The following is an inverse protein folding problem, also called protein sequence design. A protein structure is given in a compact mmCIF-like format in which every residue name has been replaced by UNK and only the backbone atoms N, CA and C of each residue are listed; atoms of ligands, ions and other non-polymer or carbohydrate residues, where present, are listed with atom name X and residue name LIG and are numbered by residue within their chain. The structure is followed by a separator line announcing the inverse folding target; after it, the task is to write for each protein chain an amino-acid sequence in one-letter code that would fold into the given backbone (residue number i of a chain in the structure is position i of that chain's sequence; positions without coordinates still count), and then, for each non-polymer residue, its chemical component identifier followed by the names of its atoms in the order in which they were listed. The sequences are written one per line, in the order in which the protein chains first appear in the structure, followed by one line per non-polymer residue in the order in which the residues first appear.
data_IF_917127648683
#
_entry.id   IF_917127648683
#
_cell.length_a   1.000
_cell.length_b   1.000
_cell.length_c   1.000
_cell.angle_alpha   90.00
_cell.angle_beta   90.00
_cell.angle_gamma   90.00
#
_symmetry.space_group_name_H-M   'P 1'
#
loop_
_entity.id
_entity.type
_entity.pdbx_description
1 polymer ?
#
# COMPACT_ATOMS: atom_id res chain seq x y z
N UNK A 1 4.22 -18.69 44.84
CA UNK A 1 3.00 -19.03 43.70
C UNK A 1 4.15 -18.40 42.44
N UNK A 2 4.66 -18.81 41.60
CA UNK A 2 5.10 -18.47 40.39
C UNK A 2 4.41 -17.67 39.21
N UNK A 3 4.54 -16.26 39.84
CA UNK A 3 4.16 -14.94 38.61
C UNK A 3 3.78 -16.53 37.65
N UNK A 4 2.92 -16.60 36.72
CA UNK A 4 2.92 -17.07 35.44
C UNK A 4 2.93 -15.64 34.65
N UNK A 5 4.74 -15.69 34.10
CA UNK A 5 4.86 -14.49 33.24
C UNK A 5 3.97 -14.72 31.64
N UNK A 6 2.79 -13.34 31.86
CA UNK A 6 2.08 -13.42 31.01
C UNK A 6 2.76 -13.47 29.35
N UNK A 7 2.91 -14.23 28.59
CA UNK A 7 3.40 -14.56 27.54
C UNK A 7 3.06 -13.23 26.56
N UNK A 8 3.94 -12.52 26.40
CA UNK A 8 3.27 -11.27 24.98
C UNK A 8 3.66 -11.76 23.92
N UNK A 9 2.25 -12.13 23.06
CA UNK A 9 1.98 -12.51 21.97
C UNK A 9 0.98 -11.12 21.26
N UNK A 10 1.50 -11.02 20.24
CA UNK A 10 1.52 -9.48 19.96
C UNK A 10 0.10 -8.41 19.89
N UNK A 11 0.48 -7.26 20.43
CA UNK A 11 -0.74 -6.74 21.05
C UNK A 11 -2.18 -6.70 20.24
N UNK A 12 -2.22 -7.34 19.33
CA UNK A 12 -3.64 -7.40 18.29
C UNK A 12 -3.79 -8.65 18.61
N UNK A 13 -3.45 -9.72 19.11
CA UNK A 13 -3.77 -10.99 19.77
C UNK A 13 -4.56 -10.79 21.09
N UNK A 14 -4.19 -9.91 21.82
CA UNK A 14 -4.21 -10.12 23.50
C UNK A 14 -4.92 -8.87 23.73
N UNK A 15 -5.92 -7.85 23.08
CA UNK A 15 -5.91 -6.42 23.48
C UNK A 15 -6.07 -6.26 24.75
N UNK A 16 -6.60 -7.15 25.96
CA UNK A 16 -6.82 -6.87 27.24
C UNK A 16 -5.62 -6.68 27.99
N UNK A 17 -4.39 -7.70 27.40
CA UNK A 17 -2.96 -7.06 28.06
C UNK A 17 -2.53 -5.83 27.60
N UNK A 18 -2.87 -5.16 26.91
CA UNK A 18 -2.50 -3.69 27.20
C UNK A 18 -3.71 -2.50 27.03
N UNK A 19 -4.84 -3.41 27.28
CA UNK A 19 -6.40 -2.54 27.80
C UNK A 19 -5.88 -1.22 28.69
N UNK A 20 -5.03 -1.38 29.95
CA UNK A 20 -4.81 -1.06 30.79
C UNK A 20 -4.02 0.45 30.70
N UNK A 21 -3.24 0.30 29.08
CA UNK A 21 -2.17 1.10 29.20
C UNK A 21 -2.74 2.44 28.11
N UNK A 22 -3.98 2.07 27.82
CA UNK A 22 -4.95 3.02 26.90
C UNK A 22 -6.26 3.07 27.04
N UNK A 23 -7.04 3.74 27.58
CA UNK A 23 -8.41 3.72 28.05
C UNK A 23 -8.95 4.37 26.74
N UNK A 24 -9.48 3.18 26.27
CA UNK A 24 -10.30 3.25 24.93
C UNK A 24 -10.75 3.81 24.61
N UNK A 25 -10.85 4.55 23.90
CA UNK A 25 -12.28 5.61 23.03
C UNK A 25 -12.96 5.03 22.18
N UNK A 26 -13.44 4.30 22.85
CA UNK A 26 -14.69 3.75 21.69
C UNK A 26 -15.43 4.05 21.03
N UNK A 27 -14.61 4.23 19.41
CA UNK A 27 -15.14 4.95 18.35
C UNK A 27 -16.13 3.98 17.73
N UNK A 28 -17.07 4.13 17.23
CA UNK A 28 -18.30 3.63 16.27
C UNK A 28 -17.16 2.79 15.40
N UNK A 29 -17.90 1.88 14.40
CA UNK A 29 -17.25 1.78 13.06
C UNK A 29 -17.83 2.15 12.06
N UNK A 30 -19.00 3.67 12.38
CA UNK A 30 -18.90 4.72 11.41
C UNK A 30 -18.34 5.90 11.27
N UNK A 31 -18.02 6.09 12.87
CA UNK A 31 -17.24 7.13 13.18
C UNK A 31 -15.52 6.57 12.75
N UNK A 32 -14.87 5.48 12.57
CA UNK A 32 -14.01 5.54 11.84
C UNK A 32 -13.77 5.21 10.55
N UNK A 33 -14.92 4.91 10.15
CA UNK A 33 -14.59 5.34 8.35
C UNK A 33 -14.87 6.75 7.71
N UNK A 34 -15.77 7.24 8.42
CA UNK A 34 -15.62 8.80 8.55
C UNK A 34 -14.07 9.60 8.46
N UNK A 35 -13.35 9.16 9.80
CA UNK A 35 -12.35 9.62 10.04
C UNK A 35 -11.18 9.24 8.79
N UNK A 36 -11.01 7.84 8.56
CA UNK A 36 -10.47 7.47 7.56
C UNK A 36 -10.83 7.87 5.95
N UNK A 37 -11.97 8.50 5.79
CA UNK A 37 -12.28 8.78 4.44
C UNK A 37 -11.76 10.13 4.46
N UNK A 38 -11.99 11.06 5.39
CA UNK A 38 -11.74 12.63 5.93
C UNK A 38 -9.98 12.67 5.68
N UNK A 39 -9.15 11.66 6.00
CA UNK A 39 -7.99 11.55 6.16
C UNK A 39 -6.95 11.43 4.66
N UNK A 40 -8.25 10.46 3.96
CA UNK A 40 -7.82 10.35 2.70
C UNK A 40 -8.16 11.28 1.93
N UNK A 41 -9.14 12.18 2.06
CA UNK A 41 -9.72 13.29 0.99
C UNK A 41 -8.18 14.13 1.20
N UNK A 42 -8.40 14.27 2.20
CA UNK A 42 -7.85 15.47 2.93
C UNK A 42 -5.96 15.49 2.16
N UNK A 43 -5.75 13.69 2.33
CA UNK A 43 -4.15 13.47 2.26
C UNK A 43 -4.16 13.74 0.44
N UNK A 44 -5.12 13.14 -0.15
CA UNK A 44 -5.44 13.29 -1.65
C UNK A 44 -5.43 14.69 -1.99
N UNK A 45 -5.91 15.75 -1.55
CA UNK A 45 -6.31 16.71 -1.45
C UNK A 45 -5.05 17.83 -1.70
N UNK A 46 -3.95 18.18 -1.04
CA UNK A 46 -3.17 18.40 -0.70
C UNK A 46 -1.73 17.53 -1.72
N UNK A 47 -1.85 16.54 -2.34
CA UNK A 47 -0.97 15.97 -3.22
C UNK A 47 -1.50 16.47 -4.19
N UNK A 48 -2.83 16.67 -4.98
CA UNK A 48 -3.43 16.73 -6.27
C UNK A 48 -3.53 18.60 -6.44
N UNK A 49 -3.48 19.34 -5.19
CA UNK A 49 -3.13 20.79 -5.24
C UNK A 49 -2.09 20.61 -6.38
N UNK A 50 -2.38 21.67 -7.63
CA UNK A 50 -1.50 22.36 -8.41
C UNK A 50 -0.29 21.38 -8.92
N UNK A 51 -0.83 19.85 -8.34
CA UNK A 51 0.10 18.71 -9.00
C UNK A 51 1.06 19.08 -10.54
N UNK A 52 0.49 19.91 -11.35
CA UNK A 52 0.80 20.25 -12.92
C UNK A 52 1.26 21.67 -13.06
N UNK A 53 2.01 22.08 -11.83
CA UNK A 53 2.11 23.83 -12.20
C UNK A 53 3.55 23.33 -12.31
N UNK A 54 4.24 22.40 -11.77
CA UNK A 54 6.01 22.27 -12.07
C UNK A 54 6.08 21.14 -13.23
N UNK A 55 6.75 21.84 -14.16
CA UNK A 55 7.45 20.98 -15.69
C UNK A 55 7.97 19.92 -14.58
N UNK A 56 7.77 18.81 -16.08
CA UNK A 56 8.52 17.86 -15.98
C UNK A 56 10.33 17.47 -14.93
N UNK A 57 10.94 16.68 -13.98
CA UNK A 57 11.96 16.26 -13.93
C UNK A 57 12.36 15.57 -14.77
N UNK A 58 13.93 15.63 -14.53
CA UNK A 58 15.18 14.70 -15.64
C UNK A 58 13.90 12.86 -15.28
N UNK A 59 13.87 12.07 -14.56
CA UNK A 59 13.06 10.83 -13.60
C UNK A 59 11.46 11.01 -14.27
N UNK A 60 10.99 11.87 -14.56
CA UNK A 60 9.76 12.02 -14.69
C UNK A 60 9.97 11.96 -16.12
N UNK A 61 10.75 12.50 -16.93
CA UNK A 61 10.91 12.75 -18.41
C UNK A 61 11.01 10.97 -19.34
N UNK A 62 12.17 10.44 -18.63
CA UNK A 62 12.46 8.87 -18.63
C UNK A 62 11.43 8.17 -18.38
N UNK A 63 10.48 8.27 -17.41
CA UNK A 63 9.26 8.15 -17.27
C UNK A 63 7.62 8.08 -18.61
N UNK A 64 8.04 9.12 -18.82
CA UNK A 64 6.89 9.75 -20.05
C UNK A 64 7.26 9.32 -21.66
N UNK A 65 9.07 8.64 -21.36
CA UNK A 65 9.39 8.26 -22.71
C UNK A 65 8.81 6.81 -22.62
N UNK A 66 9.18 6.13 -21.73
CA UNK A 66 9.16 4.81 -21.80
C UNK A 66 7.18 4.37 -21.84
N UNK A 67 7.00 5.62 -21.70
CA UNK A 67 5.58 4.89 -21.38
C UNK A 67 5.07 5.45 -23.29
N UNK A 68 5.26 6.49 -23.79
CA UNK A 68 5.26 6.99 -24.98
C UNK A 68 5.71 5.59 -26.38
N UNK A 69 6.98 5.39 -26.04
CA UNK A 69 7.61 3.61 -26.22
C UNK A 69 6.11 2.45 -25.98
N UNK A 70 5.48 2.12 -24.70
CA UNK A 70 4.83 1.51 -24.58
C UNK A 70 3.69 1.42 -25.30
N UNK A 71 3.31 2.44 -25.45
CA UNK A 71 2.11 2.93 -26.45
C UNK A 71 1.90 2.33 -28.13
N UNK A 72 3.73 2.99 -28.47
CA UNK A 72 3.64 2.44 -30.03
C UNK A 72 3.99 1.05 -30.10
N UNK A 73 5.00 0.28 -29.11
CA UNK A 73 5.15 -1.10 -29.35
C UNK A 73 4.96 -1.45 -28.42
N UNK A 74 4.16 -1.85 -27.74
CA UNK A 74 3.45 -2.38 -26.66
C UNK A 74 4.32 -2.59 -25.28
N UNK A 75 4.67 -3.27 -24.29
CA UNK A 75 5.16 -3.83 -23.17
C UNK A 75 6.88 -4.38 -23.72
N UNK A 76 8.02 -2.88 -23.50
CA UNK A 76 9.61 -3.52 -24.05
C UNK A 76 10.22 -2.93 -22.70
N UNK A 77 11.34 -3.44 -23.18
CA UNK A 77 12.59 -3.05 -21.95
C UNK A 77 12.95 -1.82 -21.79
N UNK A 78 11.78 -0.66 -22.31
CA UNK A 78 12.95 0.76 -22.09
C UNK A 78 12.27 1.65 -20.77
N UNK A 79 13.44 2.10 -20.61
CA UNK A 79 13.46 2.00 -18.65
C UNK A 79 13.81 1.24 -17.86
N UNK A 80 13.90 -0.15 -18.28
CA UNK A 80 14.15 -1.70 -17.86
C UNK A 80 14.71 -1.36 -16.56
N UNK A 81 15.51 -0.51 -15.85
CA UNK A 81 15.99 -0.54 -14.88
C UNK A 81 14.95 -0.24 -13.50
N UNK A 82 13.64 -0.40 -13.97
CA UNK A 82 12.56 -0.36 -13.18
C UNK A 82 11.37 -0.99 -13.33
N UNK A 83 11.03 -1.61 -13.22
CA UNK A 83 9.25 -2.80 -13.10
C UNK A 83 8.78 -1.79 -14.05
N UNK A 84 7.91 -2.43 -14.60
CA UNK A 84 6.76 -2.14 -15.22
C UNK A 84 5.51 -1.71 -14.48
N UNK A 85 5.47 -2.41 -13.27
CA UNK A 85 3.72 -1.99 -12.97
C UNK A 85 3.61 -0.79 -13.06
N UNK A 86 4.55 0.62 -12.21
CA UNK A 86 4.27 1.79 -12.13
C UNK A 86 3.96 2.19 -13.93
N UNK A 87 4.96 2.10 -15.17
CA UNK A 87 4.95 2.58 -16.08
C UNK A 87 3.46 2.43 -16.86
N UNK A 88 2.63 1.02 -16.40
CA UNK A 88 1.74 0.59 -16.87
C UNK A 88 0.52 1.29 -16.35
N UNK A 89 0.39 1.80 -14.89
CA UNK A 89 -0.84 2.79 -14.27
C UNK A 89 -0.60 4.21 -14.64
N UNK A 90 0.96 4.60 -14.80
CA UNK A 90 1.21 5.99 -15.87
C UNK A 90 0.38 6.52 -17.37
N UNK A 91 0.45 5.09 -18.07
CA UNK A 91 -0.03 4.96 -19.26
C UNK A 91 -1.64 5.01 -19.35
N UNK A 92 -1.35 3.83 -18.19
CA UNK A 92 -3.42 4.01 -18.14
C UNK A 92 -3.75 5.31 -17.71
N UNK A 93 -3.51 6.13 -17.11
CA UNK A 93 -3.30 7.23 -16.04
C UNK A 93 -3.47 8.72 -17.69
N UNK A 94 -2.40 9.01 -18.07
CA UNK A 94 -2.38 9.64 -19.44
C UNK A 94 -3.37 8.95 -20.29
N UNK A 95 -3.89 8.06 -21.23
CA UNK A 95 -4.89 7.43 -22.14
C UNK A 95 -6.21 8.08 -21.28
N UNK A 96 -6.23 7.82 -20.09
CA UNK A 96 -7.81 8.68 -19.63
C UNK A 96 -7.95 10.11 -19.62
N UNK A 97 -6.32 10.76 -19.02
CA UNK A 97 -6.62 11.99 -19.28
C UNK A 97 -6.61 12.69 -20.88
N UNK A 98 -6.35 12.01 -21.35
CA UNK A 98 -6.52 12.24 -22.64
C UNK A 98 -7.98 12.55 -23.41
N UNK A 99 -8.46 11.12 -23.14
CA UNK A 99 -9.81 10.90 -23.47
C UNK A 99 -10.72 11.50 -22.70
N UNK A 100 -10.51 12.19 -21.26
CA UNK A 100 -11.18 13.05 -20.85
C UNK A 100 -11.10 14.45 -21.59
N UNK A 101 -9.93 14.86 -21.61
CA UNK A 101 -9.91 16.03 -22.66
C UNK A 101 -10.23 16.34 -23.87
N UNK A 102 -10.84 14.99 -24.47
CA UNK A 102 -11.16 14.87 -25.81
C UNK A 102 -13.09 14.94 -25.70
N UNK A 103 -13.28 14.89 -24.42
CA UNK A 103 -14.97 14.37 -24.20
C UNK A 103 -15.20 16.52 -24.12
N UNK A 104 -16.44 16.59 -24.74
CA UNK A 104 -17.13 18.24 -24.80
C UNK A 104 -17.25 18.97 -23.74
N UNK A 105 -17.16 18.25 -22.31
CA UNK A 105 -17.16 19.16 -21.26
C UNK A 105 -15.68 19.85 -20.85
N UNK A 106 -14.87 19.03 -21.44
CA UNK A 106 -13.25 19.23 -20.99
C UNK A 106 -13.00 20.24 -22.50
N UNK A 107 -13.21 20.16 -23.34
CA UNK A 107 -12.68 20.83 -24.98
C UNK A 107 -13.02 22.16 -24.80
N UNK A 108 -14.49 22.17 -24.07
CA UNK A 108 -15.23 23.58 -24.46
C UNK A 108 -15.28 24.16 -22.60
N UNK A 109 -14.21 23.70 -22.03
CA UNK A 109 -14.04 24.78 -20.65
C UNK A 109 -12.37 24.47 -20.54
N UNK A 110 -11.28 24.74 -21.51
CA UNK A 110 -9.60 24.16 -21.22
C UNK A 110 -9.39 25.04 -19.92
N UNK A 111 -9.34 25.98 -19.50
CA UNK A 111 -8.83 26.52 -18.64
C UNK A 111 -9.04 26.27 -17.18
N UNK A 112 -10.31 25.67 -17.32
CA UNK A 112 -10.98 25.00 -16.03
C UNK A 112 -11.02 23.57 -15.67
N UNK A 113 -10.93 22.56 -16.68
CA UNK A 113 -11.39 20.97 -16.72
C UNK A 113 -10.48 20.52 -17.64
N UNK A 114 -9.29 20.78 -18.01
CA UNK A 114 -8.59 20.49 -19.12
C UNK A 114 -6.99 19.77 -17.89
N UNK A 115 -6.65 17.96 -18.06
CA UNK A 115 -5.72 17.62 -17.23
C UNK A 115 -5.08 18.02 -18.04
N UNK A 116 -3.50 18.81 -17.25
CA UNK A 116 -2.14 18.63 -17.76
C UNK A 116 -1.69 17.16 -18.20
N UNK A 117 -0.44 16.85 -19.02
CA UNK A 117 0.43 15.83 -19.09
C UNK A 117 0.92 15.31 -17.75
N UNK A 118 1.32 16.41 -16.69
CA UNK A 118 2.17 16.52 -16.15
C UNK A 118 1.43 16.08 -14.63
N UNK A 119 0.00 16.63 -14.53
CA UNK A 119 -1.01 16.21 -13.50
C UNK A 119 -1.32 15.04 -13.74
N UNK A 120 -1.23 14.31 -14.92
CA UNK A 120 -1.63 12.95 -15.58
C UNK A 120 -0.85 11.55 -15.19
N UNK A 121 0.72 12.51 -15.39
CA UNK A 121 1.47 11.47 -14.86
C UNK A 121 1.84 11.39 -13.77
N UNK A 122 1.12 12.46 -12.75
CA UNK A 122 1.53 12.15 -11.10
C UNK A 122 -0.10 11.85 -10.56
N UNK A 123 -0.88 11.28 -11.00
CA UNK A 123 -2.33 11.42 -10.08
C UNK A 123 -1.82 9.90 -9.71
N UNK A 124 -1.48 9.22 -10.34
CA UNK A 124 -1.40 7.63 -9.81
C UNK A 124 -0.81 7.87 -8.26
N UNK A 125 0.53 8.43 -8.75
CA UNK A 125 1.38 8.26 -7.35
C UNK A 125 0.55 9.21 -6.05
N UNK A 126 -0.51 10.26 -6.51
CA UNK A 126 -0.93 10.70 -5.65
C UNK A 126 -1.60 10.26 -4.94
N UNK A 127 -2.77 9.19 -5.71
CA UNK A 127 -4.04 8.45 -4.84
C UNK A 127 -3.37 7.23 -4.33
N UNK A 128 -2.61 6.48 -5.02
CA UNK A 128 -1.61 5.35 -3.76
C UNK A 128 -1.26 6.15 -2.59
N UNK A 129 -0.78 7.11 -2.86
CA UNK A 129 0.39 8.22 -1.92
C UNK A 129 -0.89 8.05 -0.86
N UNK A 130 -2.40 8.85 -0.87
CA UNK A 130 -3.10 8.87 0.07
C UNK A 130 -3.57 7.68 0.55
N UNK A 131 -3.70 6.73 -0.44
CA UNK A 131 -4.60 5.37 0.08
C UNK A 131 -3.78 4.81 1.33
N UNK A 132 -2.18 5.09 0.66
CA UNK A 132 -1.28 4.83 2.03
C UNK A 132 -1.97 4.39 3.12
N UNK A 133 -2.37 5.68 3.64
CA UNK A 133 -2.71 6.31 4.81
C UNK A 133 -3.81 5.20 5.67
N UNK A 134 -4.61 4.31 4.93
CA UNK A 134 -5.66 3.63 5.05
C UNK A 134 -4.81 2.08 5.55
N UNK A 135 -3.61 1.79 4.70
CA UNK A 135 -2.90 0.86 5.09
C UNK A 135 -1.81 0.97 6.21
N UNK A 136 -1.40 2.26 6.34
CA UNK A 136 -0.81 2.64 7.60
C UNK A 136 -1.75 2.22 8.72
N UNK A 137 -3.14 2.39 8.76
CA UNK A 137 -3.89 2.30 9.84
C UNK A 137 -4.24 1.28 9.99
N UNK A 138 -4.39 0.30 9.25
CA UNK A 138 -4.73 -1.41 9.18
C UNK A 138 -3.42 -2.01 10.07
N UNK A 139 -2.30 -1.95 9.87
CA UNK A 139 -1.34 -2.54 10.09
C UNK A 139 -0.75 -2.01 11.04
N UNK A 140 -0.84 -0.68 11.73
CA UNK A 140 -0.92 -0.11 13.07
C UNK A 140 -1.66 -0.48 14.05
N UNK A 141 -3.26 -0.51 13.71
CA UNK A 141 -4.30 -1.04 14.47
C UNK A 141 -3.90 -2.66 14.40
N UNK A 142 -3.62 -4.01 13.45
CA UNK A 142 -3.26 -4.54 14.17
C UNK A 142 -2.35 -4.86 15.25
N UNK A 143 -1.33 -4.13 15.50
CA UNK A 143 -0.49 -4.46 15.58
C UNK A 143 0.02 -3.71 17.13
N UNK A 144 -0.97 -2.76 17.34
CA UNK A 144 -1.28 -1.98 18.51
C UNK A 144 -1.98 -0.97 18.75
N UNK A 145 -3.66 -1.16 17.97
CA UNK A 145 -4.83 -1.08 18.27
C UNK A 145 -5.50 0.17 17.48
N UNK A 146 -6.73 0.85 17.69
CA UNK A 146 -7.02 1.51 16.97
C UNK A 146 -6.57 3.08 16.80
N UNK A 147 -6.48 3.76 17.95
CA UNK A 147 -5.78 5.07 18.40
C UNK A 147 -4.80 5.34 17.75
N UNK A 148 -3.79 4.16 18.16
CA UNK A 148 -2.25 4.41 17.38
C UNK A 148 -2.15 4.42 15.50
N UNK A 149 -3.22 3.29 14.99
CA UNK A 149 -3.41 3.23 13.51
C UNK A 149 -3.90 4.73 13.53
N UNK A 150 -4.81 5.18 13.77
CA UNK A 150 -5.56 6.62 13.67
C UNK A 150 -4.12 7.36 13.24
N UNK A 151 -3.62 7.70 14.59
CA UNK A 151 -2.46 8.87 14.80
C UNK A 151 -1.43 8.63 13.71
N UNK A 152 -0.88 7.26 13.54
CA UNK A 152 -0.05 6.99 12.57
C UNK A 152 -0.48 7.14 10.88
N UNK A 153 -1.76 6.92 10.65
CA UNK A 153 -2.86 7.11 9.15
C UNK A 153 -2.44 9.13 9.43
N UNK A 154 -3.41 9.73 10.51
CA UNK A 154 -2.85 11.38 10.23
C UNK A 154 -1.77 11.42 10.18
N UNK A 155 -0.98 11.29 10.87
CA UNK A 155 0.86 11.82 10.60
C UNK A 155 0.70 11.09 9.26
N UNK A 156 0.77 10.01 8.48
CA UNK A 156 1.11 10.08 6.86
C UNK A 156 0.25 10.79 6.15
N UNK A 157 -0.91 11.21 6.43
CA UNK A 157 -2.02 11.65 5.73
C UNK A 157 -1.41 13.60 5.95
N UNK A 158 -0.82 14.28 6.34
CA UNK A 158 -0.58 15.69 6.94
C UNK A 158 1.14 15.54 6.69
N UNK A 159 1.89 14.30 6.39
CA UNK A 159 3.32 14.65 6.53
C UNK A 159 3.99 15.56 5.26
N UNK A 160 4.57 16.70 5.17
CA UNK A 160 4.70 17.25 4.35
C UNK A 160 5.87 16.55 3.16
N UNK A 161 7.11 15.72 3.94
CA UNK A 161 7.53 14.93 3.05
C UNK A 161 7.35 13.69 2.46
N UNK A 162 6.39 12.99 3.49
CA UNK A 162 5.45 11.52 2.21
C UNK A 162 4.36 12.79 1.29
N UNK A 163 4.39 13.95 1.43
CA UNK A 163 3.36 14.62 0.12
C UNK A 163 3.87 14.89 -0.62
N UNK A 164 5.20 15.26 -0.30
CA UNK A 164 6.19 15.68 -1.11
C UNK A 164 6.60 14.74 -2.12
N UNK A 165 6.95 13.98 -1.63
CA UNK A 165 7.47 12.33 -2.42
C UNK A 165 6.34 11.71 -3.10
N UNK A 166 5.07 11.60 -2.85
CA UNK A 166 3.78 11.34 -3.46
C UNK A 166 3.30 12.12 -4.54
N UNK A 167 3.94 13.30 -4.44
CA UNK A 167 3.24 14.07 -5.72
C UNK A 167 3.98 14.25 -6.99
N UNK A 168 5.44 13.15 -6.87
CA UNK A 168 6.16 12.87 -8.31
C UNK A 168 6.03 11.62 -8.74
N UNK A 169 6.09 11.21 -10.17
CA UNK A 169 5.85 10.16 -10.37
C UNK A 169 7.07 9.00 -10.15
N UNK A 170 7.27 8.12 -9.51
CA UNK A 170 8.48 8.01 -8.38
C UNK A 170 7.64 6.21 -8.00
N UNK A 171 8.56 5.28 -8.40
CA UNK A 171 8.50 3.59 -8.07
C UNK A 171 8.10 3.33 -6.33
N UNK A 172 8.35 4.08 -5.25
CA UNK A 172 8.19 4.06 -4.35
C UNK A 172 7.19 4.13 -3.41
N UNK A 173 6.36 5.36 -4.09
CA UNK A 173 5.23 5.19 -3.44
C UNK A 173 4.40 3.73 -3.61
N UNK A 174 4.12 3.03 -5.08
CA UNK A 174 3.61 1.98 -5.58
C UNK A 174 4.92 0.35 -4.37
N UNK A 175 5.54 0.81 -4.68
CA UNK A 175 6.46 -0.10 -3.74
C UNK A 175 5.66 -0.24 -2.13
N UNK A 176 6.00 0.99 -2.07
CA UNK A 176 5.34 0.94 0.20
C UNK A 176 3.67 0.78 -0.19
N UNK A 177 2.83 1.30 -0.96
CA UNK A 177 1.80 0.76 -0.88
C UNK A 177 1.67 -0.92 -0.53
N UNK A 178 2.10 -1.71 -1.92
CA UNK A 178 1.90 -2.74 -1.92
C UNK A 178 2.76 -3.53 -0.85
N UNK A 179 3.55 -2.76 -0.27
CA UNK A 179 4.48 -4.17 0.95
C UNK A 179 3.77 -3.53 2.05
N UNK A 180 2.86 -2.47 2.35
CA UNK A 180 2.46 -2.41 3.70
C UNK A 180 1.08 -3.53 3.23
N UNK A 181 0.59 -3.26 2.02
CA UNK A 181 -0.52 -4.33 1.88
C UNK A 181 0.01 -5.63 1.95
N UNK A 182 0.91 -6.20 1.92
CA UNK A 182 1.38 -7.76 1.82
C UNK A 182 1.36 -7.72 3.20
N UNK A 183 2.07 -6.60 4.18
CA UNK A 183 2.12 -6.69 5.70
C UNK A 183 0.87 -7.19 6.28
N UNK A 184 -0.22 -6.14 5.71
CA UNK A 184 -1.49 -5.97 6.37
C UNK A 184 -2.21 -7.76 6.46
N UNK A 185 -2.03 -7.91 5.02
CA UNK A 185 -2.56 -9.67 4.67
C UNK A 185 -2.04 -10.75 5.31
N UNK A 186 -0.89 -10.30 5.98
CA UNK A 186 0.58 -11.22 6.33
C UNK A 186 0.27 -11.04 7.64
N UNK A 187 -0.01 -9.91 8.72
CA UNK A 187 -0.44 -10.10 10.14
C UNK A 187 -2.28 -10.73 10.24
N UNK A 188 -3.16 -10.50 9.35
CA UNK A 188 -4.51 -10.74 9.36
C UNK A 188 -4.64 -12.28 9.01
N UNK A 189 -3.75 -12.65 8.29
CA UNK A 189 -3.41 -14.48 8.43
C UNK A 189 -3.07 -15.11 9.72
N UNK A 190 -2.40 -14.31 10.72
CA UNK A 190 -2.01 -14.80 11.85
C UNK A 190 -3.20 -14.62 12.82
N UNK A 191 -3.64 -13.06 12.73
CA UNK A 191 -4.91 -12.77 13.50
C UNK A 191 -6.12 -13.44 13.21
N UNK A 192 -6.24 -14.43 12.07
CA UNK A 192 -7.35 -15.06 11.94
C UNK A 192 -6.80 -16.70 12.03
N UNK A 193 -5.83 -16.89 12.47
CA UNK A 193 -5.40 -18.51 12.37
C UNK A 193 -5.47 -18.18 14.21
N UNK A 194 -5.62 -17.78 15.19
CA UNK A 194 -5.80 -17.31 16.54
C UNK A 194 -6.87 -17.15 16.84
N UNK A 195 -7.75 -16.88 16.13
CA UNK A 195 -9.27 -16.30 16.66
C UNK A 195 -10.38 -17.26 16.61
N UNK A 196 -11.40 -17.46 17.28
CA UNK A 196 -12.40 -18.36 18.01
C UNK A 196 -12.74 -18.79 16.28
N UNK A 197 -12.91 -18.34 15.58
CA UNK A 197 -13.90 -17.99 14.04
C UNK A 197 -13.93 -19.49 13.38
N UNK A 198 -12.68 -20.16 13.49
CA UNK A 198 -12.27 -21.48 13.06
C UNK A 198 -12.15 -20.79 11.08
N UNK A 199 -11.81 -19.92 10.62
CA UNK A 199 -11.90 -18.97 9.33
C UNK A 199 -10.56 -19.38 8.69
N UNK A 200 -10.40 -20.21 7.49
CA UNK A 200 -9.40 -20.79 6.90
C UNK A 200 -8.55 -19.07 6.47
N UNK A 201 -7.04 -19.12 6.76
CA UNK A 201 -5.79 -18.24 6.78
C UNK A 201 -5.94 -18.35 4.90
N UNK A 202 -6.09 -19.22 4.18
CA UNK A 202 -5.68 -19.48 2.94
C UNK A 202 -6.13 -18.28 2.24
N UNK A 203 -6.57 -17.56 2.07
CA UNK A 203 -7.37 -16.35 1.35
C UNK A 203 -6.29 -15.65 1.79
N UNK A 204 -6.25 -15.00 2.94
CA UNK A 204 -4.72 -14.06 3.07
C UNK A 204 -3.45 -14.18 2.59
N UNK A 205 -3.16 -15.63 2.58
CA UNK A 205 -1.50 -16.11 2.31
C UNK A 205 -1.54 -15.72 0.79
N UNK A 206 -2.70 -15.59 -0.15
CA UNK A 206 -2.83 -15.58 -1.64
C UNK A 206 -3.08 -14.29 -1.83
N UNK A 207 -3.35 -13.49 -1.29
CA UNK A 207 -3.33 -11.65 -1.21
C UNK A 207 -2.32 -11.39 -0.90
N UNK A 208 -1.29 -11.71 0.37
CA UNK A 208 0.18 -11.83 0.90
C UNK A 208 0.96 -12.12 -0.27
N UNK A 209 0.97 -12.92 -1.18
CA UNK A 209 1.74 -13.20 -2.03
C UNK A 209 1.33 -12.09 -3.58
N UNK A 210 0.28 -12.12 -3.63
CA UNK A 210 -0.01 -11.10 -5.07
C UNK A 210 0.67 -9.18 -4.55
N UNK A 211 -0.08 -9.23 -3.47
CA UNK A 211 0.51 -8.24 -2.75
C UNK A 211 2.47 -7.94 -2.60
N UNK A 212 2.60 -9.29 -2.52
CA UNK A 212 4.31 -9.30 -2.48
C UNK A 212 5.12 -9.29 -3.99
N UNK A 213 4.32 -10.02 -4.90
CA UNK A 213 4.41 -9.70 -6.40
C UNK A 213 4.63 -8.36 -6.88
N UNK A 214 3.17 -7.71 -6.58
CA UNK A 214 3.43 -6.38 -6.89
C UNK A 214 3.85 -5.81 -6.34
N UNK A 215 4.82 -5.51 -5.29
CA UNK A 215 5.68 -4.62 -4.87
C UNK A 215 6.74 -5.10 -5.30
N UNK A 216 7.31 -6.28 -5.48
CA UNK A 216 8.72 -6.22 -6.41
C UNK A 216 8.20 -5.96 -8.08
N UNK A 217 7.30 -6.03 -8.57
CA UNK A 217 7.08 -5.38 -9.57
C UNK A 217 6.42 -3.43 -9.63
N UNK A 218 6.73 -3.38 -8.66
CA UNK A 218 6.52 -2.22 -8.09
C UNK A 218 8.29 -1.55 -8.48
N UNK A 219 9.62 -2.16 -7.28
CA UNK A 219 10.87 -1.39 -7.22
C UNK A 219 11.40 -3.34 -7.33
N UNK A 220 12.64 -3.13 -7.51
CA UNK A 220 13.43 -4.32 -7.38
C UNK A 220 14.22 -4.65 -5.99
N UNK A 221 13.29 -4.72 -4.93
CA UNK A 221 13.80 -4.66 -3.70
C UNK A 221 13.09 -6.08 -2.59
N UNK A 222 13.29 -6.90 -3.08
CA UNK A 222 12.73 -8.57 -2.92
C UNK A 222 12.89 -8.64 -1.43
N UNK A 223 14.21 -8.35 -1.02
CA UNK A 223 14.77 -7.85 0.60
C UNK A 223 13.80 -7.68 1.39
N UNK A 224 12.99 -6.81 1.21
CA UNK A 224 12.18 -6.31 1.94
C UNK A 224 11.21 -7.38 1.96
N UNK A 225 10.73 -8.92 1.74
CA UNK A 225 10.27 -10.01 1.79
C UNK A 225 10.42 -10.38 3.35
N UNK A 226 11.87 -10.26 3.28
CA UNK A 226 12.46 -10.71 4.50
C UNK A 226 12.06 -9.99 5.94
N UNK A 227 11.11 -8.89 6.07
CA UNK A 227 10.71 -8.18 6.57
C UNK A 227 9.12 -8.58 7.41
N UNK A 228 8.58 -9.29 6.78
CA UNK A 228 7.35 -10.60 6.85
C UNK A 228 7.78 -11.57 7.21
N UNK A 229 8.54 -12.27 6.97
CA UNK A 229 9.57 -13.48 7.43
C UNK A 229 9.81 -13.14 8.84
N UNK A 230 10.88 -12.60 8.68
CA UNK A 230 11.42 -12.13 9.95
C UNK A 230 10.86 -12.01 11.15
N UNK A 231 9.16 -11.03 10.80
CA UNK A 231 8.46 -11.17 11.76
C UNK A 231 7.34 -12.71 12.41
N UNK A 232 7.40 -13.30 11.20
CA UNK A 232 7.19 -14.69 11.87
C UNK A 232 7.65 -15.40 12.69
N UNK A 233 9.41 -15.17 12.26
CA UNK A 233 10.75 -16.19 12.72
C UNK A 233 10.89 -15.37 14.49
N UNK A 234 10.59 -14.16 14.52
CA UNK A 234 10.78 -13.33 15.73
C UNK A 234 9.86 -13.84 16.99
N UNK A 235 8.47 -14.57 16.41
CA UNK A 235 7.18 -14.15 17.19
C UNK A 235 7.58 -16.30 17.31
N UNK A 236 8.55 -16.96 16.65
CA UNK A 236 8.59 -18.25 17.14
C UNK A 236 8.44 -19.08 17.95
N UNK A 237 9.06 -18.75 19.18
CA UNK A 237 9.27 -18.68 20.45
C UNK A 237 8.35 -18.62 21.33
N UNK A 238 7.18 -18.40 21.07
CA UNK A 238 6.11 -18.24 21.86
C UNK A 238 5.23 -19.24 22.01
N UNK A 239 4.98 -19.65 23.17
CA UNK A 239 4.41 -21.07 23.34
C UNK A 239 2.96 -20.83 23.42
N UNK A 240 2.10 -22.18 22.82
CA UNK A 240 0.42 -22.25 22.20
C UNK A 240 -0.19 -21.19 21.52
N UNK A 241 1.19 -21.06 20.47
CA UNK A 241 -0.01 -20.43 19.55
C UNK A 241 0.11 -21.47 18.61
N UNK A 242 -1.22 -20.80 17.61
CA UNK A 242 -1.92 -21.76 16.24
C UNK A 242 -1.59 -21.05 14.74
N UNK A 243 -0.99 -19.84 14.84
CA UNK A 243 -0.17 -19.37 13.75
C UNK A 243 1.31 -19.96 13.35
N UNK A 244 1.35 -21.03 12.84
CA UNK A 244 2.83 -21.56 11.90
C UNK A 244 2.77 -21.56 10.62
N UNK A 245 2.97 -20.40 10.01
CA UNK A 245 3.27 -20.47 8.49
C UNK A 245 4.59 -21.41 8.45
N UNK A 246 4.39 -23.07 7.96
CA UNK A 246 5.06 -24.44 7.61
C UNK A 246 6.04 -23.60 6.33
N UNK A 247 6.86 -24.27 5.69
CA UNK A 247 7.20 -24.68 4.58
C UNK A 247 6.15 -24.75 3.06
N UNK A 248 5.56 -26.22 3.33
CA UNK A 248 4.38 -25.60 2.35
C UNK A 248 3.34 -24.39 2.21
N UNK A 249 3.08 -22.91 2.83
CA UNK A 249 2.86 -22.44 3.25
C UNK A 249 3.42 -21.25 2.69
N UNK A 250 4.73 -21.19 3.15
CA UNK A 250 5.47 -20.23 2.44
C UNK A 250 5.81 -20.68 0.88
N UNK A 251 6.21 -21.72 0.07
CA UNK A 251 5.92 -22.18 -0.83
C UNK A 251 4.68 -21.30 -1.92
N UNK A 252 3.41 -22.00 -1.77
CA UNK A 252 2.89 -21.28 -1.77
C UNK A 252 2.71 -19.68 -2.23
N UNK A 253 2.95 -18.93 -1.18
CA UNK A 253 2.90 -17.31 -0.90
C UNK A 253 3.57 -16.97 -2.03
N UNK A 254 5.51 -17.45 -1.94
CA UNK A 254 6.17 -17.47 -2.85
C UNK A 254 6.14 -17.51 -3.94
N UNK A 255 5.74 -18.56 -4.54
CA UNK A 255 5.29 -19.14 -6.01
C UNK A 255 3.54 -17.86 -6.33
N UNK A 256 3.03 -17.95 -5.50
CA UNK A 256 1.69 -16.96 -6.33
C UNK A 256 2.47 -15.45 -6.29
N UNK A 257 3.24 -15.14 -5.48
CA UNK A 257 3.72 -13.72 -5.83
C UNK A 257 5.05 -13.93 -6.73
N UNK A 258 5.74 -14.74 -7.66
CA UNK A 258 6.93 -14.86 -8.98
C UNK A 258 5.69 -14.60 -9.70
N UNK A 259 4.43 -15.66 -9.87
CA UNK A 259 3.35 -15.47 -11.18
C UNK A 259 3.15 -13.95 -10.88
N UNK A 260 2.31 -13.23 -9.58
CA UNK A 260 1.89 -12.24 -10.10
C UNK A 260 2.97 -10.84 -10.43
N UNK A 261 4.25 -11.27 -9.95
CA UNK A 261 5.37 -10.69 -10.51
C UNK A 261 5.45 -10.33 -12.18
N UNK A 262 5.47 -11.47 -12.17
CA UNK A 262 5.33 -11.90 -14.03
C UNK A 262 4.33 -11.40 -14.74
N UNK A 263 3.11 -11.34 -14.05
CA UNK A 263 1.95 -10.86 -15.10
C UNK A 263 1.65 -9.13 -14.55
N UNK A 264 2.76 -8.08 -14.06
CA UNK A 264 2.76 -6.94 -13.65
C UNK A 264 4.19 -6.72 -14.49
N UNK A 265 4.91 -7.42 -14.95
CA UNK A 265 6.07 -6.99 -15.86
C UNK A 265 6.52 -7.90 -17.24
#
# INVERSE_FOLDING_TARGET
MPTQTETIITAGLRPELLGHLHPRVALSRTSLFVLLGVLVLAGLAFRVARIGAEGFSEDELNKLQAVEDYRAHGLTSANGEHPMLMKALLTLSLASAEEWNSLAPAASHPDSLRVSPEAALRFPSALFGALTCVLIYLVAAELFGAEVGLIAAALWALDPAAIGLNRIAKEDTFFLFFFLLANFFWIRSQTITEGPTGRSPEPYYWATGAALGAMIASKYMPFFVAVSVSYNYAFQGLPNRRWQIGRPRYLRIFVFAFIIFLLCN
#
